data_IF_135434781058
#
_entry.id   IF_135434781058
#
_cell.length_a   1.000
_cell.length_b   1.000
_cell.length_c   1.000
_cell.angle_alpha   90.00
_cell.angle_beta   90.00
_cell.angle_gamma   90.00
#
_symmetry.space_group_name_H-M   'P 1'
#
loop_
_entity.id
_entity.type
_entity.pdbx_description
1 polymer ?
#
# COMPACT_ATOMS: atom_id res chain seq x y z
N UNK A 1 36.24 -26.12 -3.59
CA UNK A 1 37.98 -26.70 -3.64
C UNK A 1 38.98 -26.24 -4.77
N UNK A 2 38.49 -26.30 -5.93
CA UNK A 2 39.04 -26.09 -7.12
C UNK A 2 39.71 -24.46 -6.54
N UNK A 3 38.71 -23.54 -6.60
CA UNK A 3 39.01 -22.12 -6.10
C UNK A 3 40.25 -21.78 -4.88
N UNK A 4 40.60 -22.29 -3.52
CA UNK A 4 40.98 -22.56 -2.25
C UNK A 4 43.11 -23.15 -3.14
N UNK A 5 42.43 -24.07 -4.36
CA UNK A 5 44.16 -24.71 -4.97
C UNK A 5 44.35 -23.52 -5.57
N UNK A 6 43.89 -23.19 -6.38
CA UNK A 6 44.49 -22.40 -7.55
C UNK A 6 45.08 -20.65 -7.17
N UNK A 7 44.71 -19.97 -6.11
CA UNK A 7 44.92 -19.01 -5.92
C UNK A 7 45.15 -18.01 -6.81
N UNK A 8 43.66 -18.43 -7.65
CA UNK A 8 43.27 -17.60 -8.89
C UNK A 8 41.83 -17.09 -8.94
N UNK A 9 40.86 -16.82 -8.85
CA UNK A 9 39.47 -17.09 -9.33
C UNK A 9 39.09 -17.55 -10.60
N UNK A 10 39.85 -16.83 -11.15
CA UNK A 10 39.69 -17.66 -12.65
C UNK A 10 39.98 -18.61 -13.09
N UNK A 11 41.34 -19.52 -13.09
CA UNK A 11 41.62 -20.51 -12.94
C UNK A 11 40.85 -21.63 -12.21
N UNK A 12 40.63 -21.26 -10.90
CA UNK A 12 39.68 -21.78 -9.61
C UNK A 12 38.04 -22.30 -10.35
N UNK A 13 37.68 -21.16 -11.31
CA UNK A 13 36.40 -20.91 -12.00
C UNK A 13 36.14 -22.51 -13.55
N UNK A 14 37.32 -22.18 -14.13
CA UNK A 14 37.35 -22.74 -15.13
C UNK A 14 38.05 -24.44 -14.84
N UNK A 15 38.56 -24.52 -14.14
CA UNK A 15 38.62 -26.10 -13.41
C UNK A 15 37.44 -26.40 -12.68
N UNK A 16 36.64 -25.78 -12.50
CA UNK A 16 34.91 -26.27 -11.52
C UNK A 16 34.08 -26.33 -12.95
N UNK A 17 34.06 -25.46 -13.69
CA UNK A 17 32.73 -25.49 -14.37
C UNK A 17 33.24 -25.91 -16.02
N UNK A 18 34.15 -25.97 -16.12
CA UNK A 18 34.76 -25.97 -17.90
C UNK A 18 34.68 -25.12 -18.69
N UNK A 19 34.78 -23.78 -18.14
CA UNK A 19 34.21 -22.67 -19.51
C UNK A 19 35.06 -21.41 -18.26
N UNK A 20 35.60 -20.26 -19.23
CA UNK A 20 36.33 -19.31 -18.58
C UNK A 20 35.14 -18.46 -18.48
N UNK A 21 35.31 -17.22 -17.33
CA UNK A 21 34.65 -16.13 -16.76
C UNK A 21 33.75 -15.59 -18.20
N UNK A 22 34.56 -15.11 -19.29
CA UNK A 22 34.27 -14.43 -20.20
C UNK A 22 33.34 -15.09 -20.89
N UNK A 23 32.95 -16.46 -21.05
CA UNK A 23 32.38 -16.90 -21.72
C UNK A 23 31.36 -17.21 -21.05
N UNK A 24 31.66 -17.78 -19.60
CA UNK A 24 30.35 -18.07 -18.92
C UNK A 24 29.30 -16.94 -18.80
N UNK A 25 29.97 -15.51 -18.67
CA UNK A 25 29.29 -13.82 -18.55
C UNK A 25 28.35 -14.16 -19.81
N UNK A 26 29.42 -14.29 -21.26
CA UNK A 26 28.50 -14.52 -22.77
C UNK A 26 27.49 -15.09 -22.90
N UNK A 27 27.56 -16.34 -22.55
CA UNK A 27 26.64 -17.49 -21.90
C UNK A 27 25.19 -17.32 -21.30
N UNK A 28 25.53 -16.52 -19.77
CA UNK A 28 24.55 -16.02 -19.12
C UNK A 28 23.96 -14.55 -19.75
N UNK A 29 24.44 -13.79 -20.28
CA UNK A 29 24.04 -12.49 -21.56
C UNK A 29 23.00 -13.23 -22.11
N UNK A 30 23.68 -14.39 -22.72
CA UNK A 30 22.62 -14.94 -24.05
C UNK A 30 21.43 -15.28 -23.60
N UNK A 31 21.64 -16.30 -22.98
CA UNK A 31 20.38 -17.14 -21.80
C UNK A 31 19.35 -16.21 -21.02
N UNK A 32 19.96 -14.92 -20.76
CA UNK A 32 19.05 -14.08 -19.97
C UNK A 32 18.10 -13.44 -21.76
N UNK A 33 18.74 -13.16 -22.31
CA UNK A 33 18.31 -12.39 -23.48
C UNK A 33 17.21 -13.31 -24.44
N UNK A 34 17.40 -14.62 -24.26
CA UNK A 34 16.55 -15.44 -24.92
C UNK A 34 15.33 -15.67 -23.85
N UNK A 35 15.53 -15.98 -22.66
CA UNK A 35 14.47 -16.23 -21.83
C UNK A 35 13.92 -15.08 -21.63
N UNK A 36 14.18 -13.46 -21.51
CA UNK A 36 13.52 -12.64 -21.10
C UNK A 36 13.44 -11.27 -22.10
N UNK A 37 13.87 -11.75 -23.14
CA UNK A 37 13.42 -10.36 -24.45
C UNK A 37 12.22 -10.66 -24.76
N UNK A 38 11.10 -11.75 -25.21
CA UNK A 38 10.07 -11.90 -25.23
C UNK A 38 9.39 -11.10 -24.42
N UNK A 39 9.53 -11.46 -23.31
CA UNK A 39 8.65 -10.70 -21.76
C UNK A 39 8.74 -9.06 -22.14
N UNK A 40 10.19 -8.41 -22.94
CA UNK A 40 10.46 -6.74 -22.80
C UNK A 40 9.14 -6.53 -23.85
N UNK A 41 9.05 -7.46 -25.20
CA UNK A 41 8.10 -6.97 -26.05
C UNK A 41 6.67 -6.64 -25.90
N UNK A 42 6.20 -7.34 -24.85
CA UNK A 42 4.74 -7.25 -24.97
C UNK A 42 4.60 -6.11 -23.83
N UNK A 43 5.47 -5.44 -22.72
CA UNK A 43 5.60 -4.60 -22.01
C UNK A 43 5.71 -3.18 -22.11
N UNK A 44 4.85 -2.48 -21.61
CA UNK A 44 4.39 -0.86 -21.74
C UNK A 44 5.49 0.22 -20.93
N UNK A 45 6.05 1.05 -21.76
CA UNK A 45 6.59 1.84 -20.96
C UNK A 45 5.77 3.09 -20.07
N UNK A 46 6.12 2.74 -18.68
CA UNK A 46 4.99 3.92 -17.80
C UNK A 46 4.44 5.21 -18.31
N UNK A 47 5.49 6.00 -19.00
CA UNK A 47 4.99 7.20 -20.11
C UNK A 47 3.92 7.42 -20.67
N UNK A 48 4.08 6.26 -21.29
CA UNK A 48 3.33 5.93 -22.32
C UNK A 48 1.48 5.69 -22.09
N UNK A 49 1.22 5.48 -21.00
CA UNK A 49 -0.01 4.76 -20.22
C UNK A 49 -0.17 6.34 -18.59
N UNK A 50 0.47 6.73 -18.50
CA UNK A 50 0.36 7.51 -17.19
C UNK A 50 1.96 9.11 -17.37
N UNK A 51 1.10 9.30 -16.70
CA UNK A 51 1.80 11.09 -16.39
C UNK A 51 2.28 11.08 -15.17
N UNK A 52 3.59 11.74 -15.37
CA UNK A 52 4.45 11.87 -14.27
C UNK A 52 4.04 13.04 -13.40
N UNK A 53 3.77 13.40 -12.25
CA UNK A 53 3.42 14.17 -11.28
C UNK A 53 4.43 14.50 -10.45
N UNK A 54 5.52 13.95 -10.01
CA UNK A 54 6.82 14.71 -9.65
C UNK A 54 7.94 13.55 -9.60
N UNK A 55 8.78 14.02 -9.81
CA UNK A 55 10.44 13.68 -10.18
C UNK A 55 11.16 14.35 -9.01
N UNK A 56 11.89 12.74 -8.62
CA UNK A 56 12.70 12.73 -8.08
C UNK A 56 14.06 13.24 -7.75
N UNK A 57 14.64 13.34 -9.37
CA UNK A 57 15.98 13.45 -9.55
C UNK A 57 15.80 14.89 -9.77
N UNK A 58 15.12 15.34 -10.53
CA UNK A 58 14.57 17.05 -10.58
C UNK A 58 14.41 17.63 -8.80
N UNK A 59 13.77 17.08 -8.26
CA UNK A 59 13.67 17.51 -6.72
C UNK A 59 14.60 17.12 -5.88
N UNK A 60 15.82 16.49 -6.27
CA UNK A 60 16.84 15.92 -5.83
C UNK A 60 16.54 15.05 -4.32
N UNK A 61 15.46 14.43 -4.09
CA UNK A 61 14.72 13.65 -3.20
C UNK A 61 14.62 12.39 -3.31
N UNK A 62 14.49 11.65 -2.35
CA UNK A 62 14.22 9.94 -2.26
C UNK A 62 12.86 9.73 -2.34
N UNK A 63 11.54 9.92 -1.22
CA UNK A 63 10.64 9.91 -1.38
C UNK A 63 9.45 10.61 -1.75
N UNK A 64 8.54 10.49 -2.60
CA UNK A 64 7.17 11.00 -3.05
C UNK A 64 6.37 9.98 -2.76
N UNK A 65 5.50 9.48 -1.25
CA UNK A 65 4.91 8.52 -1.75
C UNK A 65 3.60 8.62 -0.51
N UNK A 66 2.95 7.84 -0.44
CA UNK A 66 1.46 7.77 0.23
C UNK A 66 0.55 8.68 -0.70
N UNK A 67 0.48 8.83 -1.76
CA UNK A 67 -0.20 9.63 -2.42
C UNK A 67 -2.09 9.48 -2.08
N UNK A 68 -2.78 11.00 -1.70
CA UNK A 68 -4.21 10.48 -1.40
C UNK A 68 -4.93 11.58 -2.09
N UNK A 69 -5.67 11.49 -3.36
CA UNK A 69 -6.49 12.57 -3.92
C UNK A 69 -7.54 13.32 -2.84
N UNK A 70 -8.02 14.61 -3.47
CA UNK A 70 -8.75 15.51 -2.44
C UNK A 70 -10.19 14.32 -3.57
N UNK A 71 -10.87 14.59 -2.07
CA UNK A 71 -12.57 14.78 -2.84
C UNK A 71 -12.94 15.20 -4.23
N UNK A 72 -12.54 16.77 -4.07
CA UNK A 72 -12.54 17.21 -5.31
C UNK A 72 -11.57 17.03 -6.33
N UNK A 73 -10.90 16.46 -6.88
CA UNK A 73 -9.85 15.70 -7.78
C UNK A 73 -8.89 16.73 -7.83
N UNK A 74 -8.80 18.30 -6.94
CA UNK A 74 -7.96 18.77 -7.33
C UNK A 74 -6.29 18.85 -7.33
N UNK A 75 -6.59 18.46 -5.72
CA UNK A 75 -5.16 18.24 -4.67
C UNK A 75 -5.02 16.90 -4.55
N UNK A 76 -3.70 16.54 -4.62
CA UNK A 76 -2.84 15.38 -4.15
C UNK A 76 -2.15 15.46 -2.64
N UNK A 77 -2.57 14.82 -1.43
CA UNK A 77 -1.68 15.11 -0.33
C UNK A 77 -0.73 14.29 -0.49
N UNK A 78 0.70 13.94 -0.27
CA UNK A 78 1.89 13.37 -0.29
C UNK A 78 2.82 13.19 0.97
N UNK A 79 3.16 12.51 1.06
CA UNK A 79 4.45 12.49 1.80
C UNK A 79 5.88 12.73 1.19
N UNK A 80 6.70 13.72 1.51
CA UNK A 80 8.02 13.72 0.69
C UNK A 80 8.77 14.44 1.63
N UNK A 81 10.20 14.37 1.07
CA UNK A 81 11.14 14.55 1.97
C UNK A 81 12.20 15.60 0.67
N UNK A 82 11.34 16.05 -0.43
CA UNK A 82 11.97 16.80 -0.95
C UNK A 82 12.93 18.86 -0.70
N UNK A 83 12.72 18.63 0.93
CA UNK A 83 12.99 20.09 1.89
C UNK A 83 14.06 19.49 2.66
N UNK A 84 14.65 18.01 2.88
CA UNK A 84 15.27 17.67 4.16
C UNK A 84 14.30 16.55 4.48
N UNK A 85 13.73 16.98 5.72
CA UNK A 85 13.31 15.82 6.36
C UNK A 85 11.48 15.86 5.72
N UNK A 86 11.32 14.63 6.15
CA UNK A 86 9.73 13.92 5.65
C UNK A 86 8.83 15.17 6.03
N UNK A 87 7.88 15.41 4.72
CA UNK A 87 6.60 16.21 5.42
C UNK A 87 5.26 15.84 4.34
N UNK A 88 4.14 16.62 4.93
CA UNK A 88 3.25 16.14 4.17
C UNK A 88 2.93 17.40 3.54
N UNK A 89 3.01 17.10 2.37
CA UNK A 89 2.67 18.10 1.14
C UNK A 89 1.17 18.34 0.52
N UNK A 90 0.92 19.36 0.13
CA UNK A 90 -0.18 19.51 -1.05
C UNK A 90 0.37 19.83 -2.28
N UNK A 91 0.10 18.59 -3.49
CA UNK A 91 0.53 18.86 -5.08
C UNK A 91 -0.89 19.40 -5.47
N UNK A 92 -0.86 19.93 -7.23
CA UNK A 92 -1.59 19.74 -7.53
C UNK A 92 -1.87 18.65 -8.50
N UNK A 93 -3.03 17.94 -8.40
CA UNK A 93 -3.33 17.28 -9.60
C UNK A 93 -2.99 17.12 -10.91
N UNK A 94 -3.76 18.45 -11.28
CA UNK A 94 -3.02 18.70 -12.55
C UNK A 94 -2.01 18.89 -13.28
N UNK A 95 -0.96 19.05 -12.32
CA UNK A 95 0.43 19.41 -12.81
C UNK A 95 1.37 19.34 -11.49
N UNK A 96 1.27 18.24 -10.56
CA UNK A 96 2.39 18.05 -9.98
C UNK A 96 2.63 18.96 -8.78
N UNK A 97 2.62 20.34 -9.26
CA UNK A 97 3.25 21.59 -8.89
C UNK A 97 3.05 21.71 -6.89
N UNK A 98 3.53 21.94 -6.10
CA UNK A 98 3.62 21.88 -4.72
C UNK A 98 3.06 23.12 -4.14
N UNK A 99 1.95 22.67 -3.57
CA UNK A 99 0.75 24.07 -3.37
C UNK A 99 1.19 24.70 -2.07
N UNK A 100 1.32 23.42 -0.82
CA UNK A 100 1.36 23.60 0.50
C UNK A 100 2.31 22.59 1.30
N UNK A 101 2.99 22.71 2.10
CA UNK A 101 3.65 22.18 3.30
C UNK A 101 2.41 22.23 4.47
N UNK A 102 1.54 21.03 5.05
CA UNK A 102 1.01 21.20 6.03
C UNK A 102 1.66 20.80 7.42
N UNK A 103 2.21 19.51 7.41
CA UNK A 103 2.87 19.39 8.47
C UNK A 103 4.41 18.48 8.04
N UNK A 104 5.57 19.38 9.29
CA UNK A 104 6.38 18.90 9.24
C UNK A 104 7.29 18.02 10.26
N UNK A 105 7.74 16.76 9.52
CA UNK A 105 7.75 15.78 10.39
C UNK A 105 9.56 15.94 10.65
N UNK A 106 9.83 14.73 11.46
CA UNK A 106 11.36 14.68 11.95
C UNK A 106 11.84 15.87 12.67
N UNK A 107 11.01 17.07 13.28
CA UNK A 107 11.70 18.08 14.10
C UNK A 107 12.05 18.20 15.51
N UNK A 108 10.59 17.23 15.86
CA UNK A 108 10.40 16.93 16.92
C UNK A 108 9.82 15.55 17.33
N UNK A 109 9.36 15.50 18.76
CA UNK A 109 8.65 14.18 19.39
C UNK A 109 6.97 13.90 18.80
N UNK A 110 6.83 15.16 18.63
CA UNK A 110 5.02 14.74 18.14
C UNK A 110 4.98 14.29 16.62
N UNK A 111 6.20 14.70 16.35
CA UNK A 111 6.11 13.62 14.40
C UNK A 111 7.44 13.09 14.06
N UNK A 112 8.14 12.48 14.70
CA UNK A 112 9.81 11.63 14.90
C UNK A 112 9.75 11.05 13.74
N UNK A 113 8.54 10.31 12.96
CA UNK A 113 8.54 9.46 11.47
C UNK A 113 7.01 9.40 11.33
N UNK A 114 7.19 10.24 9.86
CA UNK A 114 5.80 9.73 8.91
C UNK A 114 6.31 8.38 8.46
N UNK A 115 5.23 7.31 8.41
CA UNK A 115 5.87 6.24 8.07
C UNK A 115 6.38 6.12 6.83
N UNK A 116 7.17 5.55 6.12
CA UNK A 116 7.70 4.94 4.84
C UNK A 116 7.35 4.00 4.35
N UNK A 117 7.08 3.03 5.11
CA UNK A 117 6.97 1.58 5.06
C UNK A 117 5.42 1.02 4.70
N UNK A 118 4.35 1.34 5.98
CA UNK A 118 2.80 1.62 5.68
C UNK A 118 2.56 3.03 6.11
N UNK A 119 2.93 3.88 4.98
CA UNK A 119 1.97 5.06 4.67
C UNK A 119 0.64 5.15 4.72
N UNK A 120 -0.11 6.33 4.91
CA UNK A 120 -1.36 6.59 4.30
C UNK A 120 -1.36 7.91 4.91
N UNK A 121 -2.34 8.38 3.83
CA UNK A 121 -2.85 9.65 4.12
C UNK A 121 -4.24 9.48 3.34
N UNK A 122 -5.33 10.10 4.13
CA UNK A 122 -6.94 10.26 3.70
C UNK A 122 -7.29 11.49 3.88
N UNK A 123 -8.46 11.85 3.49
CA UNK A 123 -9.07 13.12 3.57
C UNK A 123 -10.69 12.90 4.00
N UNK A 124 -10.97 14.11 4.99
CA UNK A 124 -12.50 14.50 5.17
C UNK A 124 -13.18 14.09 4.15
N UNK A 125 -14.40 13.52 3.58
CA UNK A 125 -15.22 13.67 2.47
C UNK A 125 -15.17 14.93 2.30
N UNK A 126 -15.48 15.93 3.25
CA UNK A 126 -15.44 17.49 3.00
C UNK A 126 -14.40 17.89 2.48
N UNK A 127 -13.40 17.42 2.48
CA UNK A 127 -12.38 17.93 1.62
C UNK A 127 -11.27 19.00 2.69
N UNK A 128 -11.57 19.34 4.09
CA UNK A 128 -11.12 19.94 4.64
C UNK A 128 -10.17 19.55 5.72
N UNK A 129 -10.05 18.59 5.72
CA UNK A 129 -9.58 17.57 7.20
C UNK A 129 -8.43 16.29 6.25
N UNK A 130 -7.56 16.49 6.49
CA UNK A 130 -6.95 14.86 6.44
C UNK A 130 -6.14 14.45 7.51
N UNK A 131 -6.42 12.91 7.78
CA UNK A 131 -6.14 12.10 8.49
C UNK A 131 -4.89 11.23 8.45
N UNK A 132 -3.62 11.00 9.28
CA UNK A 132 -2.76 10.30 8.60
C UNK A 132 -2.12 9.77 10.57
N UNK A 133 -1.20 8.80 9.95
CA UNK A 133 -0.60 7.97 11.35
C UNK A 133 0.96 8.33 11.36
N UNK A 134 1.26 8.51 12.73
CA UNK A 134 2.93 9.42 12.54
C UNK A 134 3.45 8.61 14.26
N UNK A 135 4.96 8.04 13.91
CA UNK A 135 5.21 8.05 15.25
C UNK A 135 5.56 9.15 16.55
N UNK A 136 5.31 8.90 16.87
CA UNK A 136 5.36 10.06 18.30
C UNK A 136 5.33 10.07 20.09
N UNK A 137 6.47 9.97 19.87
CA UNK A 137 7.61 9.64 21.22
C UNK A 137 7.27 7.89 21.26
N UNK A 138 6.70 7.36 22.35
CA UNK A 138 6.41 6.10 23.14
C UNK A 138 6.02 5.02 21.72
N UNK A 139 4.85 5.33 21.28
CA UNK A 139 3.94 4.61 20.03
C UNK A 139 3.83 5.40 18.77
N UNK A 140 3.20 4.84 17.74
CA UNK A 140 2.15 5.65 16.96
C UNK A 140 1.14 6.29 17.76
N UNK A 141 0.59 7.71 17.00
CA UNK A 141 -0.55 7.96 16.80
C UNK A 141 -1.54 8.53 15.83
N UNK A 142 -2.82 8.74 16.02
CA UNK A 142 -3.49 9.28 14.57
C UNK A 142 -3.79 10.84 14.65
N UNK A 143 -3.30 11.25 13.80
CA UNK A 143 -3.61 12.74 13.87
C UNK A 143 -5.00 13.46 12.36
N UNK A 144 -5.46 14.55 12.68
CA UNK A 144 -6.27 14.78 11.96
C UNK A 144 -5.79 16.45 11.78
N UNK A 145 -5.97 16.93 10.83
CA UNK A 145 -5.18 18.43 10.57
C UNK A 145 -5.97 18.97 9.63
N UNK A 146 -6.66 20.06 10.08
CA UNK A 146 -7.70 21.30 9.30
C UNK A 146 -6.91 21.90 8.59
N UNK A 147 -6.99 21.92 6.82
CA UNK A 147 -6.24 22.08 6.27
C UNK A 147 -6.44 23.64 5.46
N UNK A 148 -7.50 24.55 6.09
CA UNK A 148 -7.56 26.23 6.37
C UNK A 148 -6.43 26.60 7.01
N UNK A 149 -7.29 26.26 8.54
CA UNK A 149 -6.45 26.47 9.83
C UNK A 149 -5.05 25.70 10.09
N UNK A 150 -4.54 25.04 9.76
CA UNK A 150 -3.44 24.56 10.21
C UNK A 150 -3.53 23.46 11.62
N UNK A 151 -4.74 23.51 12.03
CA UNK A 151 -5.16 23.27 13.43
C UNK A 151 -5.43 21.86 13.52
N UNK A 152 -4.65 20.78 14.94
CA UNK A 152 -4.78 19.52 14.56
C UNK A 152 -4.53 19.42 15.50
N UNK A 153 -4.98 17.56 15.73
CA UNK A 153 -5.65 16.94 16.89
C UNK A 153 -5.17 15.56 16.90
N UNK A 154 -4.29 15.22 18.07
CA UNK A 154 -3.61 14.01 18.15
C UNK A 154 -4.36 13.08 19.09
N UNK A 155 -4.85 11.74 18.46
CA UNK A 155 -5.43 10.78 19.17
C UNK A 155 -4.57 9.51 19.96
N UNK A 156 -4.40 9.63 20.54
CA UNK A 156 -3.34 8.12 21.19
C UNK A 156 -4.42 7.01 21.70
N UNK A 157 -3.92 5.99 20.63
CA UNK A 157 -5.05 4.97 21.10
C UNK A 157 -4.72 3.39 21.47
N UNK A 158 -3.43 3.65 22.19
CA UNK A 158 -2.94 2.49 22.99
C UNK A 158 -2.19 1.39 22.37
N UNK A 159 -1.97 1.56 21.00
CA UNK A 159 -1.56 0.26 20.14
C UNK A 159 0.17 0.65 19.52
N UNK A 160 0.68 -0.12 19.40
CA UNK A 160 2.02 -0.61 18.88
C UNK A 160 2.10 0.26 17.82
N UNK A 161 1.32 0.40 16.68
CA UNK A 161 0.97 0.75 15.52
C UNK A 161 -0.04 0.97 15.21
N UNK A 162 0.06 2.32 14.31
CA UNK A 162 -1.20 3.02 13.67
C UNK A 162 -1.06 3.11 11.83
N UNK A 163 -1.52 2.25 11.15
CA UNK A 163 -0.99 2.64 9.63
C UNK A 163 -2.52 2.40 9.01
N UNK A 164 -2.08 3.18 7.93
CA UNK A 164 -3.18 2.83 6.48
C UNK A 164 -4.55 3.84 7.44
N UNK A 165 -4.73 4.91 7.45
CA UNK A 165 -5.71 5.30 8.10
C UNK A 165 -6.78 5.58 6.48
N UNK A 166 -7.98 5.12 6.71
CA UNK A 166 -9.12 5.45 5.81
C UNK A 166 -10.45 6.33 6.36
N UNK A 167 -10.86 7.55 6.05
CA UNK A 167 -11.58 8.22 6.43
C UNK A 167 -13.10 7.16 5.44
N UNK A 168 -14.36 7.13 6.73
CA UNK A 168 -15.46 6.85 6.08
C UNK A 168 -15.89 7.96 5.49
N UNK A 169 -16.83 7.20 4.73
CA UNK A 169 -17.52 8.39 3.57
C UNK A 169 -18.78 8.62 4.52
N UNK A 170 -18.78 10.28 4.69
CA UNK A 170 -20.27 10.76 4.83
C UNK A 170 -20.28 10.30 6.50
N UNK A 171 -19.02 10.30 7.00
CA UNK A 171 -19.00 10.35 8.87
C UNK A 171 -17.84 10.67 9.51
N UNK A 172 -17.57 11.14 10.58
CA UNK A 172 -16.21 11.15 11.62
C UNK A 172 -15.92 10.10 11.65
N UNK A 173 -15.76 8.69 11.02
CA UNK A 173 -14.74 7.60 11.53
C UNK A 173 -13.99 7.44 10.48
N UNK A 174 -12.73 6.90 11.25
CA UNK A 174 -11.52 6.33 10.42
C UNK A 174 -11.60 5.02 10.90
N UNK A 175 -11.61 4.75 9.37
CA UNK A 175 -10.80 2.75 9.65
C UNK A 175 -9.37 3.09 9.47
N UNK A 176 -8.83 1.98 10.57
CA UNK A 176 -6.83 1.84 10.26
C UNK A 176 -6.85 0.67 10.51
N UNK A 177 -5.31 0.18 10.05
CA UNK A 177 -4.84 -0.85 10.31
C UNK A 177 -3.87 -0.70 11.76
N UNK A 178 -4.29 -1.51 12.70
CA UNK A 178 -3.64 -1.56 14.12
C UNK A 178 -2.89 -2.74 14.63
N UNK A 179 -1.91 -2.66 14.99
CA UNK A 179 -1.16 -3.45 15.82
C UNK A 179 -1.01 -4.04 16.90
N UNK A 180 -1.03 -4.67 17.53
CA UNK A 180 -1.87 -4.86 18.76
C UNK A 180 0.08 -5.59 20.08
N UNK A 181 0.80 -5.90 18.61
CA UNK A 181 2.25 -6.49 19.21
C UNK A 181 1.93 -8.22 18.53
N UNK A 182 1.14 -8.81 18.42
CA UNK A 182 0.95 -10.32 17.18
C UNK A 182 0.31 -10.21 16.14
N UNK A 183 -1.01 -9.06 15.82
CA UNK A 183 -1.55 -9.57 14.58
C UNK A 183 -1.74 -7.90 13.96
N UNK A 184 -2.13 -7.69 13.11
CA UNK A 184 -2.87 -6.46 12.54
C UNK A 184 -3.97 -6.67 11.84
N UNK A 185 -4.77 -5.69 12.47
CA UNK A 185 -6.25 -5.70 12.95
C UNK A 185 -6.89 -4.63 11.90
N UNK A 186 -8.12 -4.61 11.82
CA UNK A 186 -8.64 -2.95 11.49
C UNK A 186 -9.76 -2.75 12.61
N UNK A 187 -9.26 -1.75 12.94
CA UNK A 187 -10.09 -0.55 13.58
C UNK A 187 -10.97 0.56 13.29
N UNK A 188 -11.70 0.75 13.87
CA UNK A 188 -12.96 1.89 13.50
C UNK A 188 -12.73 3.02 14.93
N UNK A 189 -12.68 4.38 14.41
CA UNK A 189 -12.34 5.15 15.13
C UNK A 189 -13.20 6.21 15.25
N UNK A 190 -13.83 6.28 16.04
CA UNK A 190 -14.97 7.99 16.07
C UNK A 190 -14.56 8.95 16.68
N UNK A 191 -13.90 10.12 15.97
CA UNK A 191 -13.58 11.26 16.04
C UNK A 191 -14.28 11.98 17.12
N UNK A 192 -15.43 12.03 17.44
CA UNK A 192 -16.53 12.82 18.17
C UNK A 192 -16.52 12.14 19.24
N UNK A 193 -17.05 10.95 19.89
CA UNK A 193 -16.76 10.26 20.82
C UNK A 193 -16.08 9.84 21.50
N UNK A 194 -14.95 9.44 20.67
CA UNK A 194 -13.50 8.86 20.81
C UNK A 194 -13.29 7.60 21.00
N UNK A 195 -14.90 6.87 20.51
CA UNK A 195 -15.10 5.49 20.85
C UNK A 195 -14.41 4.68 19.76
N UNK A 196 -13.34 3.56 20.19
CA UNK A 196 -12.58 2.57 19.19
C UNK A 196 -12.73 1.20 19.02
N UNK A 197 -13.07 0.85 18.37
CA UNK A 197 -13.91 -0.43 18.20
C UNK A 197 -13.07 -1.14 17.14
N UNK A 198 -12.53 -2.28 17.37
CA UNK A 198 -11.84 -3.87 16.88
C UNK A 198 -12.71 -4.71 16.19
N UNK A 199 -12.35 -4.54 14.64
CA UNK A 199 -14.07 -5.05 13.91
C UNK A 199 -13.43 -6.46 13.66
N UNK A 200 -12.30 -6.79 13.54
CA UNK A 200 -11.37 -8.12 13.11
C UNK A 200 -11.35 -8.84 13.94
N UNK A 201 -10.11 -8.68 15.16
CA UNK A 201 -9.80 -8.93 16.65
C UNK A 201 -9.35 -10.59 16.37
N UNK A 202 -8.71 -10.51 15.54
CA UNK A 202 -8.43 -12.14 15.02
C UNK A 202 -7.45 -12.58 14.87
N UNK A 203 -6.64 -14.05 14.41
CA UNK A 203 -4.75 -14.29 14.31
C UNK A 203 -4.40 -13.94 12.77
N UNK A 204 -5.71 -13.56 12.15
CA UNK A 204 -5.07 -13.18 10.65
C UNK A 204 -4.34 -11.84 10.28
N UNK A 205 -3.42 -11.49 9.21
CA UNK A 205 -3.17 -10.37 9.03
C UNK A 205 -3.65 -9.63 8.68
N UNK A 206 -4.81 -8.47 8.41
CA UNK A 206 -5.03 -7.57 7.66
C UNK A 206 -4.49 -6.59 7.48
N UNK A 207 -4.70 -6.12 6.63
CA UNK A 207 -3.77 -4.65 6.04
C UNK A 207 -4.93 -4.00 4.69
N UNK A 208 -4.43 -2.74 4.07
CA UNK A 208 -4.95 -1.55 3.09
C UNK A 208 -6.35 -1.74 3.03
N UNK A 209 -6.66 -1.41 3.95
CA UNK A 209 -8.56 -0.78 4.39
C UNK A 209 -8.72 0.39 2.72
N UNK A 210 -9.29 0.29 2.43
CA UNK A 210 -10.37 1.15 1.37
C UNK A 210 -11.98 1.10 1.87
N UNK A 211 -12.93 2.36 1.45
CA UNK A 211 -14.07 2.09 1.56
C UNK A 211 -14.83 2.04 0.64
N UNK A 212 -15.97 1.45 0.49
CA UNK A 212 -16.99 1.45 -0.46
C UNK A 212 -17.41 3.15 -0.24
N UNK A 213 -17.88 3.59 -1.47
CA UNK A 213 -18.50 4.86 -1.38
C UNK A 213 -19.58 5.23 -0.64
N UNK A 214 -20.62 4.36 -0.57
CA UNK A 214 -21.66 4.19 0.21
C UNK A 214 -21.47 4.65 1.74
N UNK A 215 -20.52 3.69 2.34
CA UNK A 215 -19.63 4.08 3.50
C UNK A 215 -20.36 2.79 4.52
N UNK A 216 -20.63 2.09 3.96
CA UNK A 216 -21.88 0.84 4.82
C UNK A 216 -20.65 -0.62 4.70
N UNK A 217 -19.27 -0.83 4.06
CA UNK A 217 -18.54 -1.87 4.08
C UNK A 217 -17.51 -1.11 3.67
N UNK A 218 -16.59 -1.87 3.80
CA UNK A 218 -14.58 -1.71 3.52
C UNK A 218 -14.13 -2.88 2.75
N UNK A 219 -13.39 -2.82 1.60
CA UNK A 219 -12.55 -3.71 1.55
C UNK A 219 -10.82 -3.72 2.16
N UNK A 220 -10.39 -4.97 2.32
CA UNK A 220 -8.88 -5.05 2.99
C UNK A 220 -8.45 -6.34 2.31
N UNK A 221 -7.05 -6.37 2.80
CA UNK A 221 -6.52 -7.82 2.45
C UNK A 221 -6.14 -8.44 3.66
N UNK A 222 -6.17 -9.88 3.36
CA UNK A 222 -5.61 -10.90 4.45
C UNK A 222 -5.48 -12.06 4.00
N UNK A 223 -4.99 -12.59 4.22
CA UNK A 223 -4.36 -13.98 4.39
C UNK A 223 -5.35 -15.17 4.75
N UNK A 224 -6.48 -14.80 5.38
CA UNK A 224 -7.19 -15.89 6.06
C UNK A 224 -8.10 -16.79 5.75
N UNK A 225 -7.99 -16.51 4.30
CA UNK A 225 -8.40 -17.71 3.07
C UNK A 225 -9.87 -18.01 3.24
N UNK A 226 -9.88 -18.91 3.45
CA UNK A 226 -12.01 -19.23 3.17
C UNK A 226 -12.73 -18.84 4.95
N UNK A 227 -12.28 -18.05 5.98
CA UNK A 227 -12.15 -18.29 7.25
C UNK A 227 -12.71 -16.68 6.89
N UNK A 228 -14.18 -16.54 7.34
CA UNK A 228 -15.00 -15.25 7.25
C UNK A 228 -14.88 -15.06 8.33
N UNK A 229 -14.94 -15.54 9.45
CA UNK A 229 -15.18 -15.34 10.83
C UNK A 229 -14.58 -14.43 11.54
N UNK A 230 -14.89 -13.41 12.43
CA UNK A 230 -13.96 -12.91 13.28
C UNK A 230 -13.91 -13.38 14.33
N UNK A 231 -12.62 -12.61 15.57
CA UNK A 231 -12.58 -13.01 16.91
C UNK A 231 -12.12 -14.71 16.84
N UNK A 232 -11.19 -14.92 15.74
CA UNK A 232 -10.40 -16.05 16.28
C UNK A 232 -9.60 -15.72 16.85
N UNK A 233 -9.05 -16.39 18.01
CA UNK A 233 -7.73 -16.35 19.16
C UNK A 233 -6.74 -17.42 18.54
N UNK A 234 -6.85 -18.04 18.35
CA UNK A 234 -5.87 -19.08 18.13
C UNK A 234 -5.67 -19.44 16.58
N UNK A 235 -4.39 -19.67 15.99
CA UNK A 235 -3.57 -20.12 14.63
C UNK A 235 -4.36 -20.93 14.57
N UNK A 236 -5.65 -21.07 12.61
CA UNK A 236 -5.87 -22.21 12.66
C UNK A 236 -4.84 -22.84 11.70
N UNK A 237 -5.06 -24.25 12.31
CA UNK A 237 -4.22 -25.38 11.83
C UNK A 237 -3.75 -25.54 9.86
N UNK A 238 -2.92 -25.75 9.52
CA UNK A 238 -2.56 -25.57 8.52
C UNK A 238 -2.84 -24.11 7.58
N UNK A 239 -2.91 -23.23 8.24
CA UNK A 239 -2.58 -21.79 7.95
C UNK A 239 -1.51 -21.28 6.91
N UNK A 240 -1.72 -20.82 5.81
CA UNK A 240 -0.58 -19.88 5.16
C UNK A 240 -1.02 -18.98 4.76
N UNK A 241 0.61 -18.28 4.89
CA UNK A 241 0.54 -17.04 4.86
C UNK A 241 1.23 -16.16 3.52
N UNK A 242 1.25 -17.19 2.68
CA UNK A 242 2.20 -16.75 1.33
C UNK A 242 1.03 -16.01 0.53
N UNK A 243 0.13 -15.89 0.77
CA UNK A 243 -0.94 -15.19 -0.43
C UNK A 243 -2.06 -14.17 0.08
N UNK A 244 -2.62 -13.32 0.15
CA UNK A 244 -3.37 -12.66 0.63
C UNK A 244 -4.63 -12.28 -0.36
N UNK A 245 -5.74 -12.35 -0.25
CA UNK A 245 -7.07 -11.74 -0.92
C UNK A 245 -7.92 -10.57 -0.37
N UNK A 246 -8.62 -9.90 -1.24
CA UNK A 246 -9.21 -9.35 -0.70
C UNK A 246 -10.87 -9.92 -0.46
N UNK A 247 -11.05 -8.66 0.75
CA UNK A 247 -12.40 -9.32 1.26
C UNK A 247 -13.12 -7.91 1.77
N UNK A 248 -14.49 -7.83 1.40
CA UNK A 248 -15.50 -6.98 1.72
C UNK A 248 -15.54 -7.16 3.39
N UNK A 249 -15.64 -6.40 4.29
CA UNK A 249 -16.37 -6.26 5.38
C UNK A 249 -17.45 -5.42 5.70
N UNK A 250 -18.99 -5.30 5.97
CA UNK A 250 -19.98 -5.14 6.41
C UNK A 250 -19.99 -4.39 7.18
N UNK A 251 -19.72 -2.65 8.15
CA UNK A 251 -19.81 -2.55 9.52
C UNK A 251 -21.15 -3.04 10.32
N UNK A 252 -21.95 -2.62 9.89
CA UNK A 252 -23.40 -3.19 10.43
C UNK A 252 -23.56 -4.37 11.02
N UNK A 253 -23.32 -5.22 9.92
CA UNK A 253 -23.79 -6.59 9.95
C UNK A 253 -22.63 -7.21 10.75
N UNK A 254 -21.22 -7.11 10.54
CA UNK A 254 -20.11 -7.69 10.74
C UNK A 254 -20.36 -9.09 9.64
N UNK A 255 -20.89 -8.90 8.57
CA UNK A 255 -20.64 -9.27 7.13
C UNK A 255 -19.32 -9.80 6.82
N UNK A 256 -18.69 -10.98 6.66
CA UNK A 256 -17.59 -10.43 5.66
C UNK A 256 -17.75 -11.57 4.07
N UNK A 257 -17.41 -11.23 3.42
CA UNK A 257 -17.42 -11.90 1.88
C UNK A 257 -15.48 -11.70 1.41
N UNK A 258 -15.37 -12.82 1.06
CA UNK A 258 -14.14 -13.11 0.48
C UNK A 258 -14.50 -12.76 -1.55
N UNK A 259 -13.74 -11.68 -1.76
CA UNK A 259 -13.41 -11.15 -3.04
C UNK A 259 -13.26 -11.72 -4.13
N UNK A 260 -11.85 -11.92 -3.76
CA UNK A 260 -10.88 -12.61 -4.57
C UNK A 260 -10.77 -14.02 -3.97
N UNK A 261 -10.75 -15.18 -5.16
CA UNK A 261 -10.24 -16.55 -4.61
C UNK A 261 -8.82 -16.76 -5.81
N UNK A 262 -8.38 -16.92 -5.56
CA UNK A 262 -7.29 -16.72 -6.63
C UNK A 262 -5.60 -17.21 -5.89
N UNK A 263 -4.33 -17.77 -6.46
CA UNK A 263 -3.53 -18.58 -6.25
C UNK A 263 -2.26 -17.09 -6.49
N UNK A 264 -2.82 -15.91 -6.58
CA UNK A 264 -2.08 -14.94 -6.83
C UNK A 264 -2.14 -13.76 -5.36
N UNK A 265 -1.10 -12.87 -5.23
CA UNK A 265 -1.07 -11.96 -4.17
C UNK A 265 -2.04 -10.32 -4.81
N UNK A 266 -3.06 -10.54 -4.12
CA UNK A 266 -4.29 -9.46 -4.50
C UNK A 266 -3.98 -8.36 -3.30
N UNK A 267 -3.47 -6.56 -3.42
CA UNK A 267 -3.18 -5.96 -2.66
C UNK A 267 -3.76 -4.55 -3.83
N UNK A 268 -3.83 -3.43 -2.21
CA UNK A 268 -4.62 -2.19 -2.59
C UNK A 268 -5.48 -2.09 -3.31
N UNK A 269 -6.76 -2.72 -3.09
CA UNK A 269 -8.29 -2.68 -3.23
C UNK A 269 -8.54 -1.52 -3.52
N UNK A 270 -9.61 -0.98 -4.11
CA UNK A 270 -9.95 0.52 -4.41
C UNK A 270 -11.28 0.90 -5.33
N UNK A 271 -12.08 0.99 -5.01
CA UNK A 271 -13.74 1.04 -5.70
C UNK A 271 -13.93 1.96 -6.37
N UNK A 272 -14.54 2.34 -7.66
CA UNK A 272 -15.28 3.38 -8.28
C UNK A 272 -16.26 4.19 -7.88
N UNK A 273 -16.09 5.11 -7.63
CA UNK A 273 -17.19 6.46 -6.74
C UNK A 273 -19.05 5.79 -6.79
N UNK A 274 -18.94 5.25 -8.57
CA UNK A 274 -20.62 4.91 -8.37
C UNK A 274 -20.61 3.18 -7.88
N UNK A 275 -19.36 2.62 -7.46
CA UNK A 275 -19.41 1.30 -7.03
C UNK A 275 -19.41 0.09 -7.66
N UNK A 276 -19.11 0.87 -8.89
CA UNK A 276 -19.44 -0.56 -10.28
C UNK A 276 -18.37 -1.40 -10.63
N UNK A 277 -16.84 -0.19 -10.34
CA UNK A 277 -15.61 -1.04 -10.59
C UNK A 277 -14.60 -1.20 -9.30
N UNK A 278 -13.92 -2.30 -9.35
CA UNK A 278 -13.10 -2.94 -8.22
C UNK A 278 -11.61 -2.67 -9.35
N UNK A 279 -10.90 -1.60 -8.02
CA UNK A 279 -9.14 -1.57 -9.26
C UNK A 279 -8.46 -2.66 -7.94
N UNK A 280 -7.90 -3.05 -8.45
CA UNK A 280 -6.51 -3.65 -7.49
C UNK A 280 -5.09 -4.37 -8.38
N UNK A 281 -3.94 -4.56 -7.23
CA UNK A 281 -2.65 -4.51 -7.70
C UNK A 281 -2.91 -6.21 -7.32
N UNK A 282 -2.46 -7.25 -8.32
CA UNK A 282 -2.41 -8.58 -8.68
C UNK A 282 -0.83 -9.13 -9.38
N UNK A 283 -0.30 -10.21 -8.96
CA UNK A 283 0.84 -10.47 -9.36
C UNK A 283 0.39 -12.03 -10.36
N UNK A 284 -0.70 -12.17 -10.76
CA UNK A 284 -1.13 -12.79 -11.56
C UNK A 284 -0.02 -12.60 -12.99
N UNK A 285 0.16 -12.04 -13.44
CA UNK A 285 0.93 -11.67 -15.01
C UNK A 285 2.48 -12.13 -14.30
N UNK A 286 2.62 -12.53 -13.57
CA UNK A 286 4.63 -12.72 -13.19
C UNK A 286 5.03 -11.64 -12.54
N UNK A 287 4.24 -10.26 -12.76
CA UNK A 287 4.52 -8.97 -12.24
C UNK A 287 3.38 -8.53 -11.59
N UNK A 288 3.24 -7.42 -10.89
CA UNK A 288 2.37 -6.54 -10.52
C UNK A 288 1.96 -5.87 -11.30
N UNK A 289 0.63 -5.92 -11.74
CA UNK A 289 0.13 -5.51 -12.55
C UNK A 289 -1.60 -4.68 -11.68
N UNK A 290 -2.15 -3.53 -12.40
CA UNK A 290 -3.16 -2.80 -11.93
C UNK A 290 -4.32 -3.72 -12.98
N UNK A 291 -5.24 -4.84 -12.44
CA UNK A 291 -6.18 -5.53 -12.34
C UNK A 291 -7.41 -4.20 -12.12
N UNK A 292 -8.71 -4.32 -12.92
CA UNK A 292 -9.68 -3.85 -13.05
C UNK A 292 -10.91 -5.27 -12.99
N UNK A 293 -12.29 -5.16 -12.35
CA UNK A 293 -13.18 -5.84 -12.33
C UNK A 293 -14.65 -4.95 -12.45
N UNK A 294 -15.62 -5.93 -12.53
CA UNK A 294 -17.04 -5.53 -12.51
C UNK A 294 -17.47 -6.27 -11.03
N UNK A 295 -18.21 -5.25 -10.45
CA UNK A 295 -18.97 -5.47 -9.03
C UNK A 295 -20.39 -5.46 -9.32
N UNK A 296 -21.24 -5.33 -10.44
CA UNK A 296 -22.35 -4.79 -10.58
C UNK A 296 -23.36 -6.43 -10.37
N UNK A 297 -22.94 -7.13 -10.62
CA UNK A 297 -24.20 -8.58 -11.20
C UNK A 297 -23.39 -9.71 -10.81
N UNK A 298 -22.00 -10.14 -10.83
CA UNK A 298 -20.95 -11.02 -10.11
C UNK A 298 -20.15 -10.82 -10.62
N UNK A 299 -18.95 -10.86 -9.68
CA UNK A 299 -17.44 -10.87 -9.35
C UNK A 299 -16.85 -10.75 -10.84
N UNK A 300 -16.55 -10.50 -11.89
CA UNK A 300 -16.09 -10.43 -12.84
C UNK A 300 -14.48 -10.71 -13.27
N UNK A 301 -13.98 -12.07 -14.12
CA UNK A 301 -13.34 -12.00 -14.46
C UNK A 301 -12.04 -10.92 -14.65
N UNK A 302 -11.13 -10.42 -13.53
CA UNK A 302 -10.66 -9.16 -13.70
C UNK A 302 -9.48 -9.09 -15.04
N UNK A 303 -9.29 -8.07 -15.63
CA UNK A 303 -8.64 -7.52 -16.47
C UNK A 303 -7.57 -7.07 -16.24
N UNK A 304 -6.32 -7.19 -16.69
CA UNK A 304 -5.06 -6.12 -16.75
C UNK A 304 -5.08 -4.79 -17.32
N UNK A 305 -4.90 -3.59 -17.03
CA UNK A 305 -4.82 -2.26 -17.55
C UNK A 305 -3.50 -1.80 -17.58
N UNK A 306 -2.89 -2.26 -16.78
CA UNK A 306 -1.34 -2.19 -17.19
C UNK A 306 -0.46 -3.54 -17.30
N UNK A 307 0.64 -3.26 -18.21
CA UNK A 307 1.78 -4.01 -18.28
C UNK A 307 3.13 -3.79 -18.20
N UNK A 308 3.38 -2.97 -17.11
CA UNK A 308 4.66 -2.02 -17.11
C UNK A 308 5.50 -2.51 -17.03
N UNK A 309 6.71 -2.10 -17.99
CA UNK A 309 8.02 -2.58 -18.17
C UNK A 309 8.84 -1.64 -16.69
N UNK A 310 8.91 -2.52 -15.64
CA UNK A 310 9.51 -1.79 -14.91
C UNK A 310 11.22 -2.60 -14.51
N UNK A 311 11.89 -2.24 -14.12
CA UNK A 311 13.71 -2.85 -14.50
C UNK A 311 14.39 -1.42 -14.50
#
# INVERSE_FOLDING_TARGET
YQLKKSNNVETGFKRALGVDMKKLKSQWHKYLKEEYWPDISNRENIPEFARQLTDHEELENTYNVAPAISPDGNRIAIFSNKSGPMALYLISAEDGRFIKKVIQGERNSEFEELHILKPGITWSDDGKKIAFAAKSGKSDALFTVDIKSGNKTKYRLNMEGIFRPAWRPGTNEIAFIGNNGKTSDIYLFNIDTEQLTNYTNDWFTDDQVSWHPNGKSLFFISDRDDILETNIENKPDDHLFNQTDIYELNIKSRTMNRITETPYNETYPSISNDANMLAFISDKSGINNIYLTDLSSTFGEPQAITNALTG
#
